data_IF_707435603669
#
_entry.id   IF_707435603669
#
_cell.length_a   1.000
_cell.length_b   1.000
_cell.length_c   1.000
_cell.angle_alpha   90.00
_cell.angle_beta   90.00
_cell.angle_gamma   90.00
#
_symmetry.space_group_name_H-M   'P 1'
#
loop_
_entity.id
_entity.type
_entity.pdbx_description
1 polymer ?
#
# COMPACT_ATOMS: atom_id res chain seq x y z
N UNK A 1 6.07 7.19 18.92
CA UNK A 1 4.66 7.15 18.38
C UNK A 1 3.90 5.62 18.44
N UNK A 2 2.49 5.77 18.02
CA UNK A 2 1.88 4.35 17.87
C UNK A 2 1.33 4.10 16.60
N UNK A 3 1.93 2.74 15.85
CA UNK A 3 2.40 2.77 14.97
C UNK A 3 0.89 2.58 14.37
N UNK A 4 0.27 3.14 13.09
CA UNK A 4 -1.33 3.05 12.46
C UNK A 4 -0.83 2.43 11.47
N UNK A 5 -1.99 1.98 11.22
CA UNK A 5 -1.86 0.60 9.90
C UNK A 5 -3.14 1.67 9.02
N UNK A 6 -2.33 1.87 7.68
CA UNK A 6 -2.72 2.80 6.69
C UNK A 6 -3.24 2.53 5.64
N UNK A 7 -3.24 0.97 5.32
CA UNK A 7 -4.02 0.19 3.94
C UNK A 7 -5.10 -0.78 4.67
N UNK A 8 -5.51 -0.68 6.07
CA UNK A 8 -6.80 -1.25 6.57
C UNK A 8 -7.22 -2.28 5.65
N UNK A 9 -5.97 -3.59 5.38
CA UNK A 9 -6.34 -4.68 4.86
C UNK A 9 -5.94 -5.74 5.62
N UNK A 10 -6.79 -6.74 5.97
CA UNK A 10 -6.48 -8.24 5.90
C UNK A 10 -5.37 -9.03 5.39
N UNK A 11 -5.24 -9.04 4.27
CA UNK A 11 -3.73 -9.42 3.64
C UNK A 11 -2.53 -9.02 3.49
N UNK A 12 -1.71 -9.77 3.30
CA UNK A 12 -0.72 -9.56 3.91
C UNK A 12 0.42 -8.33 2.76
N UNK A 13 0.69 -6.87 3.25
CA UNK A 13 1.73 -6.31 2.35
C UNK A 13 3.27 -6.41 2.63
N UNK A 14 3.96 -5.82 1.54
CA UNK A 14 5.24 -6.50 1.68
C UNK A 14 6.17 -5.18 0.89
N UNK A 15 7.58 -4.74 1.07
CA UNK A 15 7.92 -4.47 0.35
C UNK A 15 7.79 -2.82 0.26
N UNK A 16 7.45 -2.04 1.31
CA UNK A 16 6.89 -0.91 0.95
C UNK A 16 8.09 0.15 0.79
N UNK A 17 7.95 1.07 -0.27
CA UNK A 17 8.78 2.41 -0.32
C UNK A 17 8.10 3.55 -0.66
N UNK A 18 8.18 4.57 0.41
CA UNK A 18 7.86 6.04 0.19
C UNK A 18 8.17 6.54 -0.76
N UNK A 19 7.48 7.56 -1.25
CA UNK A 19 7.62 8.51 -2.18
C UNK A 19 8.86 9.81 -1.97
N UNK A 20 9.57 10.57 -2.61
CA UNK A 20 10.54 11.61 -1.68
C UNK A 20 9.51 12.89 -1.12
N UNK A 21 8.33 13.30 -1.61
CA UNK A 21 7.42 13.80 -0.56
C UNK A 21 7.07 13.52 0.84
N UNK A 22 6.97 11.95 0.66
CA UNK A 22 6.63 11.60 1.89
C UNK A 22 4.51 11.56 2.17
N UNK A 23 4.22 11.29 0.77
CA UNK A 23 2.96 11.40 0.47
C UNK A 23 2.56 10.43 0.11
N UNK A 24 3.25 9.27 -0.44
CA UNK A 24 2.57 8.03 -1.13
C UNK A 24 3.72 7.00 -0.33
N UNK A 25 3.10 6.23 -0.41
CA UNK A 25 3.68 4.39 -0.26
C UNK A 25 3.56 3.66 -1.39
N UNK A 26 4.19 2.59 -2.18
CA UNK A 26 4.60 2.12 -2.82
C UNK A 26 4.22 0.73 -2.08
N UNK A 27 3.74 -0.12 -2.27
CA UNK A 27 3.80 -1.58 -1.62
C UNK A 27 3.29 -2.96 -2.45
N UNK A 28 3.61 -3.72 -2.19
CA UNK A 28 3.23 -5.45 -2.89
C UNK A 28 2.06 -6.03 -2.09
N UNK A 29 1.17 -6.30 -2.45
CA UNK A 29 0.26 -6.44 -1.72
C UNK A 29 -0.82 -8.12 -2.47
N UNK A 30 -1.51 -8.74 -1.32
CA UNK A 30 -2.02 -9.91 -1.93
C UNK A 30 -3.51 -9.88 -2.04
N UNK A 31 -4.07 -8.80 -1.17
CA UNK A 31 -5.36 -8.08 -1.57
C UNK A 31 -6.54 -9.21 -2.34
N UNK A 32 -5.94 -8.73 -3.86
CA UNK A 32 -6.39 -9.30 -4.86
C UNK A 32 -6.34 -10.84 -5.18
N UNK A 33 -6.03 -11.32 -4.34
CA UNK A 33 -5.81 -13.14 -4.56
C UNK A 33 -4.41 -13.53 -5.54
N UNK A 34 -3.88 -12.56 -5.88
CA UNK A 34 -2.53 -12.84 -6.17
C UNK A 34 -1.68 -11.46 -6.22
N UNK A 35 0.02 -11.49 -5.74
CA UNK A 35 0.77 -10.84 -5.88
C UNK A 35 0.62 -9.21 -7.03
N UNK A 36 0.24 -8.33 -6.32
CA UNK A 36 0.16 -7.07 -7.00
C UNK A 36 0.58 -5.57 -6.50
N UNK A 37 1.43 -4.89 -7.28
CA UNK A 37 1.56 -3.37 -6.74
C UNK A 37 0.51 -2.18 -6.65
N UNK A 38 0.40 -1.86 -5.40
CA UNK A 38 -0.32 -0.77 -5.11
C UNK A 38 0.20 0.62 -4.60
N UNK A 39 -0.33 1.35 -5.16
CA UNK A 39 -0.04 2.85 -3.83
C UNK A 39 -0.99 3.55 -3.52
N UNK A 40 -1.15 4.17 -2.15
CA UNK A 40 -2.16 4.89 -1.24
C UNK A 40 -1.42 5.70 -0.48
N UNK A 41 -2.04 7.28 0.09
CA UNK A 41 -1.34 8.09 0.68
C UNK A 41 -0.89 7.54 2.27
N UNK A 42 -0.13 8.54 2.56
CA UNK A 42 0.35 8.15 3.81
C UNK A 42 -0.41 8.27 5.28
N UNK A 43 -1.49 9.23 4.71
CA UNK A 43 -2.85 9.21 5.35
C UNK A 43 -4.00 8.09 5.57
N UNK A 44 -3.56 7.29 4.71
CA UNK A 44 -4.81 5.52 4.55
C UNK A 44 -5.73 5.74 3.42
N UNK A 45 -5.82 7.24 2.80
CA UNK A 45 -6.59 7.59 1.93
C UNK A 45 -6.37 7.69 0.49
N UNK A 46 -6.87 7.26 -0.47
CA UNK A 46 -6.58 7.16 -1.94
C UNK A 46 -5.97 5.69 -1.74
N UNK A 47 -6.42 4.25 -2.58
CA UNK A 47 -5.74 2.77 -2.73
C UNK A 47 -6.26 2.81 -4.17
N UNK A 48 -4.79 2.42 -5.52
CA UNK A 48 -4.71 2.54 -6.20
C UNK A 48 -4.03 1.43 -6.67
N UNK A 49 -4.65 0.26 -7.59
CA UNK A 49 -4.03 -1.07 -8.20
C UNK A 49 -2.94 -0.77 -9.55
N UNK A 50 -1.84 -0.55 -9.34
CA UNK A 50 -1.43 -0.28 -10.31
C UNK A 50 -1.04 -1.45 -11.95
N UNK A 51 -1.08 -2.84 -11.11
CA UNK A 51 -0.61 -3.78 -11.79
C UNK A 51 -2.26 -4.74 -11.38
N UNK A 52 -2.79 -5.89 -12.88
CA UNK A 52 -3.70 -6.39 -13.33
C UNK A 52 -3.52 -7.75 -13.42
N UNK A 53 -3.22 -8.56 -12.86
CA UNK A 53 -2.84 -9.65 -14.22
C UNK A 53 -3.99 -10.52 -14.37
#
# INVERSE_FOLDING_TARGET
GNPTNITNNPAADFEPSIDPTGEWVAFASERSGNLEIFVTRITGEELYNLTQN
#
